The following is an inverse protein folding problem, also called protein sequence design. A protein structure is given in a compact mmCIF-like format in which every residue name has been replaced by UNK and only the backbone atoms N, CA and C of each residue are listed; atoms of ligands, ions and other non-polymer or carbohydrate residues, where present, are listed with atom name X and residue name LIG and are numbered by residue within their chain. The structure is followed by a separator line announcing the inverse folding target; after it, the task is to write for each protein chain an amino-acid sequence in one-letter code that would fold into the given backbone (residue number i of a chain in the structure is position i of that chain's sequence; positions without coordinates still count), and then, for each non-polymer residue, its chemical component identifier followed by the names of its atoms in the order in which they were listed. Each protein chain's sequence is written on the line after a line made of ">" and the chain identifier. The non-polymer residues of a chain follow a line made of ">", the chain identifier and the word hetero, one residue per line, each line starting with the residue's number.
data_IF_348749397388
#
_entry.id   IF_348749397388
#
_cell.length_a   1.000
_cell.length_b   1.000
_cell.length_c   1.000
_cell.angle_alpha   90.00
_cell.angle_beta   90.00
_cell.angle_gamma   90.00
#
_symmetry.space_group_name_H-M   'P 1'
#
loop_
_entity.id
_entity.type
_entity.pdbx_description
1 polymer ?
#
# COMPACT_ATOMS: atom_id res chain seq x y z
N UNK A 1 16.29 -34.32 -20.28
CA UNK A 1 15.56 -33.68 -19.39
C UNK A 1 16.14 -32.43 -19.04
N UNK A 2 17.80 -32.52 -19.09
CA UNK A 2 18.64 -30.99 -19.10
C UNK A 2 17.88 -29.82 -19.89
N UNK A 3 17.59 -30.36 -21.06
CA UNK A 3 16.91 -29.12 -22.02
C UNK A 3 15.57 -28.06 -21.69
N UNK A 4 14.70 -29.05 -20.41
CA UNK A 4 13.45 -28.47 -20.86
C UNK A 4 13.27 -27.38 -19.88
N UNK A 5 14.08 -27.68 -18.72
CA UNK A 5 14.86 -26.77 -17.47
C UNK A 5 15.56 -25.63 -18.18
N UNK A 6 16.29 -25.47 -18.74
CA UNK A 6 16.88 -24.22 -19.49
C UNK A 6 16.12 -22.97 -20.16
N UNK A 7 14.86 -24.28 -20.84
CA UNK A 7 13.78 -23.24 -21.34
C UNK A 7 12.87 -22.31 -20.47
N UNK A 8 12.98 -22.89 -19.32
CA UNK A 8 11.81 -22.33 -18.94
C UNK A 8 12.46 -21.36 -17.34
N UNK A 9 13.89 -21.06 -17.32
CA UNK A 9 14.70 -20.29 -16.74
C UNK A 9 14.66 -19.00 -17.44
N UNK A 10 15.29 -19.12 -18.76
CA UNK A 10 15.36 -18.13 -19.83
C UNK A 10 13.85 -17.27 -19.95
N UNK A 11 12.67 -18.19 -20.28
CA UNK A 11 11.36 -17.81 -19.98
C UNK A 11 10.76 -16.69 -19.62
N UNK A 12 11.21 -16.81 -17.82
CA UNK A 12 10.84 -16.07 -16.41
C UNK A 12 11.96 -15.38 -16.32
N UNK A 13 12.87 -15.44 -17.24
CA UNK A 13 13.86 -14.21 -16.32
C UNK A 13 13.69 -12.48 -16.34
N UNK A 14 12.31 -12.00 -17.32
CA UNK A 14 12.25 -10.80 -17.49
C UNK A 14 11.56 -10.39 -15.87
N UNK A 15 10.55 -11.25 -15.25
CA UNK A 15 9.80 -11.12 -14.69
C UNK A 15 10.66 -10.51 -12.96
N UNK A 16 11.69 -11.71 -13.01
CA UNK A 16 12.92 -11.23 -11.98
C UNK A 16 13.97 -10.36 -12.18
N UNK A 17 13.63 -9.52 -13.55
CA UNK A 17 14.80 -8.39 -14.06
C UNK A 17 14.66 -7.43 -13.05
N UNK A 18 15.95 -6.50 -12.99
CA UNK A 18 15.82 -4.94 -12.49
C UNK A 18 14.94 -4.02 -12.73
N UNK A 19 14.71 -3.99 -14.46
CA UNK A 19 13.65 -3.70 -14.82
C UNK A 19 12.00 -3.40 -14.18
N UNK A 20 11.99 -4.85 -13.67
CA UNK A 20 10.61 -5.07 -13.43
C UNK A 20 10.29 -4.51 -11.90
N UNK A 21 12.00 -4.56 -10.99
CA UNK A 21 11.77 -4.12 -9.54
C UNK A 21 11.40 -2.73 -9.92
N UNK A 22 12.52 -1.65 -10.45
CA UNK A 22 12.18 -0.72 -10.89
C UNK A 22 10.86 0.04 -11.37
N UNK A 23 9.84 -1.17 -11.96
CA UNK A 23 8.59 -0.60 -12.59
C UNK A 23 7.94 -0.63 -11.68
N UNK A 24 7.91 -1.82 -10.69
CA UNK A 24 6.94 -1.62 -9.76
C UNK A 24 7.21 -1.15 -8.53
N UNK A 25 8.35 -0.21 -7.83
CA UNK A 25 9.21 0.27 -7.16
C UNK A 25 8.33 1.77 -7.47
N UNK A 26 8.39 2.30 -9.32
CA UNK A 26 7.36 3.46 -9.35
C UNK A 26 6.21 3.52 -9.25
N UNK A 27 5.58 2.03 -9.22
CA UNK A 27 4.32 2.31 -9.20
C UNK A 27 3.80 1.86 -7.42
N UNK A 28 4.38 1.44 -6.90
CA UNK A 28 4.31 1.90 -5.10
C UNK A 28 4.55 3.24 -4.72
N UNK A 29 5.53 4.28 -5.42
CA UNK A 29 5.89 5.51 -5.01
C UNK A 29 4.42 6.58 -5.83
N UNK A 30 3.71 6.06 -6.39
CA UNK A 30 2.41 6.30 -7.19
C UNK A 30 1.48 6.09 -6.37
N UNK A 31 1.67 4.66 -5.86
CA UNK A 31 0.37 4.16 -4.47
C UNK A 31 0.69 5.87 -3.33
N UNK A 32 1.71 5.27 -3.07
CA UNK A 32 2.25 6.32 -2.07
C UNK A 32 1.71 7.54 -2.11
N UNK A 33 1.88 8.55 -3.09
CA UNK A 33 1.73 9.76 -3.62
C UNK A 33 -0.04 10.11 -3.50
N UNK A 34 -0.77 8.68 -4.08
CA UNK A 34 -2.37 8.57 -4.06
C UNK A 34 -2.56 8.59 -2.60
N UNK A 35 -2.27 7.61 -1.45
CA UNK A 35 -2.52 7.75 -0.42
C UNK A 35 -2.22 9.39 0.63
N UNK A 36 -0.80 9.80 0.36
CA UNK A 36 -1.20 11.60 0.88
C UNK A 36 -2.14 12.79 0.01
N UNK A 37 -2.03 12.23 -0.96
CA UNK A 37 -3.61 13.44 -1.27
C UNK A 37 -4.34 12.63 -1.02
N UNK A 38 -4.85 11.64 -0.69
CA UNK A 38 -6.30 11.26 -0.20
C UNK A 38 -6.31 11.71 1.63
N UNK A 39 -4.97 11.74 2.17
CA UNK A 39 -4.69 12.00 3.47
C UNK A 39 -4.89 13.41 3.62
N UNK A 40 -4.63 14.23 2.14
CA UNK A 40 -4.92 16.07 2.30
C UNK A 40 -6.53 16.13 2.86
N UNK A 41 -7.11 15.57 1.93
CA UNK A 41 -8.20 15.63 1.96
C UNK A 41 -9.59 15.35 2.70
N UNK A 42 -8.33 14.42 3.89
CA UNK A 42 -9.26 13.82 5.11
C UNK A 42 -8.90 14.65 5.90
N UNK A 43 -8.16 16.11 5.88
CA UNK A 43 -7.15 16.95 6.71
C UNK A 43 -8.82 17.54 7.40
N UNK A 44 -10.07 18.07 7.72
CA UNK A 44 -10.90 18.84 7.82
C UNK A 44 -11.98 18.86 8.36
N UNK A 45 -11.89 17.76 9.38
CA UNK A 45 -12.84 17.53 10.81
C UNK A 45 -12.12 16.85 12.23
N UNK A 46 -11.61 17.95 13.22
CA UNK A 46 -11.01 17.46 14.71
C UNK A 46 -10.16 16.45 14.68
N UNK A 47 -8.72 16.68 14.10
CA UNK A 47 -7.60 15.69 14.16
C UNK A 47 -7.31 14.75 15.27
N UNK A 48 -7.55 15.66 16.52
CA UNK A 48 -7.18 15.71 17.94
C UNK A 48 -6.93 14.20 18.19
N UNK A 49 -8.16 12.99 18.08
CA UNK A 49 -8.05 11.85 18.80
C UNK A 49 -8.51 10.68 17.68
N UNK A 50 -7.92 11.15 16.42
CA UNK A 50 -7.98 9.81 15.15
C UNK A 50 -6.78 9.20 14.68
N UNK A 51 -6.82 8.32 15.83
CA UNK A 51 -5.24 7.02 15.68
C UNK A 51 -5.00 6.24 14.28
N UNK A 52 -6.30 6.51 13.69
CA UNK A 52 -6.14 5.90 12.41
C UNK A 52 -5.29 6.26 11.42
N UNK A 53 -5.70 7.29 11.15
CA UNK A 53 -4.36 8.57 10.60
C UNK A 53 -3.18 7.83 9.99
N UNK A 54 -2.38 8.05 11.71
CA UNK A 54 -0.94 7.80 11.31
C UNK A 54 -0.70 6.37 11.00
N UNK A 55 -1.72 5.64 11.76
CA UNK A 55 -1.48 4.13 11.08
C UNK A 55 -1.45 3.81 9.64
N UNK A 56 -2.26 4.59 9.24
CA UNK A 56 -2.68 4.44 7.77
C UNK A 56 -1.41 4.49 6.78
N UNK A 57 -1.08 6.14 7.43
CA UNK A 57 0.38 6.86 6.73
C UNK A 57 1.66 5.90 7.04
N UNK A 58 2.09 5.38 8.45
CA UNK A 58 3.00 4.38 8.80
C UNK A 58 3.11 3.04 7.84
N UNK A 59 1.25 2.35 7.59
CA UNK A 59 1.76 0.96 6.91
C UNK A 59 2.26 1.74 5.31
N UNK A 60 2.23 2.38 5.03
CA UNK A 60 2.07 2.68 3.32
C UNK A 60 3.70 3.35 3.23
N UNK A 61 4.57 3.69 4.73
CA UNK A 61 5.81 4.12 4.41
C UNK A 61 6.42 3.03 4.78
N UNK A 62 6.59 2.22 5.62
CA UNK A 62 7.13 1.10 6.13
C UNK A 62 7.07 0.03 5.12
N UNK A 63 5.77 -0.57 4.16
CA UNK A 63 5.38 -0.36 2.83
C UNK A 63 6.71 -0.60 1.96
N UNK A 64 7.31 1.16 1.75
CA UNK A 64 7.55 1.55 0.71
C UNK A 64 9.14 1.19 0.77
N UNK A 65 9.34 1.21 2.11
CA UNK A 65 10.71 0.98 2.96
C UNK A 65 11.28 -0.60 2.55
N UNK A 66 10.17 -1.12 2.75
CA UNK A 66 10.43 -2.70 2.33
C UNK A 66 10.03 -2.92 0.75
N UNK A 67 9.80 -2.27 0.19
CA UNK A 67 9.94 -2.31 -1.72
C UNK A 67 11.53 -1.61 -1.91
N UNK A 68 11.99 -0.91 -0.96
CA UNK A 68 13.55 -0.57 -1.25
C UNK A 68 14.61 -1.23 -1.07
N UNK A 69 14.13 -1.85 0.23
CA UNK A 69 14.80 -3.09 0.68
C UNK A 69 15.01 -4.56 -0.28
N UNK A 70 13.77 -4.71 -0.36
CA UNK A 70 13.84 -6.07 -1.54
C UNK A 70 14.59 -5.97 -2.83
N UNK A 71 14.05 -4.77 -3.30
CA UNK A 71 14.95 -4.51 -4.70
C UNK A 71 16.40 -4.34 -4.84
N UNK A 72 17.34 -3.93 -3.57
CA UNK A 72 17.90 -3.55 -3.61
C UNK A 72 18.83 -5.22 -2.88
N UNK A 73 18.08 -6.03 -2.33
CA UNK A 73 18.33 -6.97 -2.13
C UNK A 73 18.73 -8.07 -3.38
N UNK A 74 17.50 -8.29 -4.07
CA UNK A 74 17.60 -8.77 -5.69
C UNK A 74 18.88 -8.23 -6.14
N UNK A 75 19.27 -6.78 -6.51
CA UNK A 75 20.22 -6.32 -7.17
C UNK A 75 21.75 -7.22 -6.38
N UNK A 76 21.88 -7.51 -5.12
CA UNK A 76 23.04 -8.16 -4.61
C UNK A 76 23.20 -9.68 -4.51
N UNK A 77 22.08 -9.93 -5.55
CA UNK A 77 22.06 -11.67 -5.70
C UNK A 77 22.55 -12.84 -4.47
N UNK A 78 22.49 -12.38 -3.27
CA UNK A 78 22.39 -13.14 -2.42
C UNK A 78 21.78 -13.60 -1.36
N UNK A 79 21.08 -14.76 -1.79
CA UNK A 79 19.91 -15.43 -1.25
C UNK A 79 19.73 -15.54 0.28
N UNK A 80 20.65 -15.00 1.24
CA UNK A 80 19.96 -14.54 2.36
C UNK A 80 19.24 -13.70 2.57
N UNK A 81 19.86 -12.44 2.19
CA UNK A 81 19.22 -11.14 2.40
C UNK A 81 17.80 -10.91 1.54
N UNK A 82 17.81 -11.82 0.18
CA UNK A 82 16.63 -11.94 -0.71
C UNK A 82 15.24 -12.76 0.87
N UNK A 83 15.87 -13.94 1.24
CA UNK A 83 14.80 -14.50 1.78
C UNK A 83 14.46 -13.27 3.06
N UNK A 84 15.05 -12.49 3.35
CA UNK A 84 14.71 -12.18 4.65
C UNK A 84 14.00 -10.71 4.18
N UNK A 85 14.54 -10.25 2.54
CA UNK A 85 13.69 -9.14 2.09
C UNK A 85 12.18 -9.35 2.05
N UNK A 86 11.90 -10.76 1.63
CA UNK A 86 10.86 -11.51 1.17
C UNK A 86 9.95 -11.65 3.10
N UNK A 87 10.60 -11.92 4.25
CA UNK A 87 10.47 -11.94 5.44
C UNK A 87 9.61 -10.29 5.65
N UNK A 88 10.34 -9.86 5.40
CA UNK A 88 10.04 -8.41 6.03
C UNK A 88 8.51 -7.49 4.61
N UNK A 89 8.55 -8.07 3.49
CA UNK A 89 7.50 -7.96 2.60
C UNK A 89 6.16 -8.32 3.01
N UNK A 90 6.59 -9.90 3.62
CA UNK A 90 5.23 -10.65 4.03
C UNK A 90 4.73 -9.52 5.49
N UNK A 91 5.66 -9.56 6.11
CA UNK A 91 4.97 -8.90 7.39
C UNK A 91 4.22 -7.44 7.19
N UNK A 92 5.23 -6.61 6.21
CA UNK A 92 4.46 -5.55 5.52
C UNK A 92 2.74 -5.61 5.21
N UNK A 93 3.09 -6.65 3.84
CA UNK A 93 1.66 -6.81 3.29
C UNK A 93 0.80 -7.03 4.43
N UNK A 94 0.60 -7.93 5.62
CA UNK A 94 -0.18 -8.16 6.70
C UNK A 94 -0.57 -7.04 7.17
N UNK A 95 0.64 -6.33 7.40
CA UNK A 95 0.14 -4.78 7.93
C UNK A 95 -1.06 -3.99 7.22
N UNK A 96 -0.60 -4.04 6.16
CA UNK A 96 -1.62 -3.39 4.78
C UNK A 96 -3.07 -3.85 4.92
N UNK A 97 -3.04 -5.44 4.96
CA UNK A 97 -4.34 -6.05 4.77
C UNK A 97 -5.08 -5.60 6.09
N UNK A 98 -4.20 -5.28 7.50
CA UNK A 98 -4.77 -5.32 8.31
C UNK A 98 -5.39 -3.83 8.60
N UNK A 99 -4.91 -2.63 7.90
CA UNK A 99 -5.07 -1.21 7.28
C UNK A 99 -6.07 -1.16 6.67
N UNK A 100 -6.32 -1.90 5.19
CA UNK A 100 -7.44 -1.68 4.29
C UNK A 100 -9.12 -2.33 5.61
N UNK A 101 -8.74 -3.02 6.43
CA UNK A 101 -9.48 -4.14 6.99
C UNK A 101 -10.11 -2.87 8.15
N UNK A 102 -9.05 -2.11 8.28
CA UNK A 102 -9.38 -1.29 9.91
C UNK A 102 -10.11 0.19 8.44
N UNK A 103 -10.01 0.34 7.59
CA UNK A 103 -10.79 1.43 6.75
C UNK A 103 -11.99 1.43 6.44
N UNK A 104 -12.30 -0.37 5.99
CA UNK A 104 -13.29 -1.01 5.70
C UNK A 104 -14.52 -0.66 7.04
N UNK A 105 -13.75 -1.48 8.06
CA UNK A 105 -14.66 -1.48 9.29
C UNK A 105 -15.16 -0.06 9.82
N UNK A 106 -14.44 1.04 9.67
CA UNK A 106 -14.12 2.04 9.94
C UNK A 106 -15.34 3.00 8.96
N UNK A 107 -15.44 2.45 7.75
CA UNK A 107 -16.52 3.18 7.03
C UNK A 107 -18.16 3.29 7.05
N UNK A 108 -18.03 1.83 8.32
CA UNK A 108 -19.48 1.37 8.60
C UNK A 108 -19.87 1.70 10.02
N UNK A 109 -18.86 2.09 10.76
CA UNK A 109 -18.87 2.62 12.27
C UNK A 109 -19.15 4.03 12.19
N UNK A 110 -20.59 4.27 13.00
CA UNK A 110 -20.70 5.61 13.79
C UNK A 110 -19.44 5.95 14.34
N UNK A 111 -18.76 5.88 14.29
CA UNK A 111 -17.45 6.78 15.31
C UNK A 111 -16.78 7.18 14.08
N UNK A 112 -17.53 8.51 13.99
CA UNK A 112 -16.54 9.46 12.76
C UNK A 112 -16.64 9.08 11.42
N UNK A 113 -17.70 8.67 11.02
CA UNK A 113 -18.30 9.38 9.24
C UNK A 113 -18.73 11.09 10.42
N UNK A 114 -18.37 12.06 9.73
CA UNK A 114 -18.40 13.30 10.28
C UNK A 114 -19.86 13.08 10.06
N UNK A 115 -20.53 13.58 11.75
CA UNK A 115 -21.72 13.45 12.34
C UNK A 115 -23.12 13.75 11.60
N UNK A 116 -22.31 14.50 10.38
CA UNK A 116 -23.52 15.26 10.09
C UNK A 116 -23.55 14.82 8.18
N UNK A 117 -22.79 13.90 8.13
CA UNK A 117 -23.07 13.46 6.62
C UNK A 117 -23.85 12.29 6.09
N UNK A 118 -24.20 11.50 7.40
CA UNK A 118 -25.19 10.37 7.51
C UNK A 118 -27.03 10.77 7.13
N UNK A 119 -26.83 11.79 7.10
CA UNK A 119 -28.44 12.12 6.42
C UNK A 119 -28.31 13.53 5.59
N UNK A 120 -29.66 13.69 4.90
CA UNK A 120 -29.38 15.01 4.30
C UNK A 120 -29.72 16.52 4.91
N UNK A 121 -28.41 16.93 4.93
CA UNK A 121 -28.14 18.34 5.82
C UNK A 121 -28.95 19.08 5.39
N UNK A 122 -29.93 19.63 5.56
CA UNK A 122 -31.04 20.80 5.92
C UNK A 122 -29.93 22.22 5.24
N UNK A 123 -30.13 22.75 4.83
CA UNK A 123 -29.82 24.46 4.63
C UNK A 123 -29.58 25.47 5.91
N UNK A 124 -30.29 25.27 6.77
CA UNK A 124 -30.54 25.48 8.33
C UNK A 124 -29.67 24.83 9.58
N UNK A 125 -28.88 23.86 9.03
CA UNK A 125 -28.37 23.17 9.96
C UNK A 125 -27.11 23.60 10.07
N UNK A 126 -26.34 24.17 11.02
CA UNK A 126 -25.12 24.33 11.15
C UNK A 126 -24.65 24.15 12.66
N UNK A 127 -22.80 24.08 12.06
CA UNK A 127 -22.15 23.12 13.48
C UNK A 127 -21.04 23.90 13.53
N UNK A 128 -20.51 24.40 14.53
CA UNK A 128 -19.51 25.09 15.26
C UNK A 128 -18.33 24.32 14.84
N UNK A 129 -17.52 25.01 13.96
CA UNK A 129 -16.16 24.31 14.13
C UNK A 129 -14.96 24.96 13.90
N UNK A 130 -13.82 25.34 15.17
CA UNK A 130 -12.99 26.41 15.51
C UNK A 130 -13.76 28.06 15.69
N UNK A 131 -14.76 27.65 16.40
CA UNK A 131 -15.67 28.96 16.99
C UNK A 131 -16.31 29.58 15.45
N UNK A 132 -16.25 29.06 14.09
CA UNK A 132 -17.42 29.68 13.38
C UNK A 132 -18.42 28.98 12.60
N UNK A 133 -19.75 29.14 12.66
CA UNK A 133 -20.60 28.40 12.17
C UNK A 133 -20.52 28.18 10.49
N UNK A 134 -20.52 26.74 10.49
CA UNK A 134 -20.44 26.00 9.29
C UNK A 134 -21.98 25.19 8.67
N UNK A 135 -22.78 25.83 8.00
CA UNK A 135 -24.11 25.20 7.59
C UNK A 135 -23.99 24.82 6.36
N UNK A 136 -25.11 23.78 6.06
CA UNK A 136 -25.88 23.70 4.93
C UNK A 136 -24.78 23.21 3.97
N UNK A 137 -24.70 23.95 2.95
CA UNK A 137 -23.82 23.80 1.48
C UNK A 137 -22.51 23.52 1.91
N UNK A 138 -21.58 23.69 2.71
CA UNK A 138 -20.46 23.95 3.29
C UNK A 138 -20.17 22.42 4.23
N UNK A 139 -20.95 21.76 4.90
CA UNK A 139 -21.36 20.85 5.73
C UNK A 139 -21.25 19.76 4.18
N UNK A 140 -21.88 19.75 3.25
CA UNK A 140 -22.34 18.76 2.28
C UNK A 140 -20.64 18.70 1.51
N UNK A 141 -20.08 20.27 0.86
CA UNK A 141 -19.22 20.23 0.13
C UNK A 141 -17.83 19.19 1.09
N UNK A 142 -17.58 19.32 2.72
CA UNK A 142 -16.89 18.77 3.82
C UNK A 142 -17.33 17.54 3.15
N UNK A 143 -18.40 16.99 3.26
CA UNK A 143 -18.97 15.46 3.45
C UNK A 143 -18.33 14.57 2.19
N UNK A 144 -18.25 15.91 0.62
CA UNK A 144 -18.12 15.01 -0.08
C UNK A 144 -16.34 15.10 -0.26
N UNK A 145 -15.97 15.76 0.03
CA UNK A 145 -14.50 15.83 0.05
C UNK A 145 -13.73 14.81 0.59
N UNK A 146 -14.62 14.48 2.20
CA UNK A 146 -13.52 13.64 2.78
C UNK A 146 -14.13 12.23 2.36
N UNK A 147 -15.08 12.30 1.72
CA UNK A 147 -15.47 10.58 0.83
C UNK A 147 -14.18 10.77 -0.18
N UNK A 148 -14.19 11.92 -1.31
CA UNK A 148 -13.06 11.37 -1.79
C UNK A 148 -12.03 11.30 -1.59
N UNK A 149 -11.23 12.15 -0.07
CA UNK A 149 -10.12 11.57 0.49
C UNK A 149 -9.81 9.94 1.12
N UNK A 150 -11.43 9.47 1.62
CA UNK A 150 -11.10 8.37 1.48
C UNK A 150 -11.04 7.30 0.44
N UNK A 151 -11.38 7.41 -0.56
CA UNK A 151 -11.73 6.85 -1.60
C UNK A 151 -9.89 6.46 -2.52
N UNK A 152 -9.49 7.65 -2.19
CA UNK A 152 -8.20 7.82 -2.67
C UNK A 152 -7.14 7.21 -1.54
N UNK A 153 -7.13 7.02 -0.45
CA UNK A 153 -6.40 6.59 0.70
C UNK A 153 -6.90 5.06 0.70
N UNK A 154 -8.04 4.31 0.17
CA UNK A 154 -8.33 3.21 -0.24
C UNK A 154 -7.46 2.75 -1.52
N UNK A 155 -7.69 3.06 -2.67
CA UNK A 155 -7.39 3.17 -3.53
C UNK A 155 -5.81 2.87 -3.90
N UNK A 156 -5.46 3.98 -3.15
CA UNK A 156 -3.44 3.86 -2.84
C UNK A 156 -2.87 2.49 -1.98
N UNK A 157 -3.97 2.64 -0.96
CA UNK A 157 -3.39 1.04 -0.03
C UNK A 157 -3.84 -0.37 -0.88
N UNK A 158 -4.71 -0.17 -2.10
CA UNK A 158 -4.89 -1.21 -2.95
C UNK A 158 -3.77 -1.30 -3.81
N UNK A 159 -3.57 -0.02 -4.34
CA UNK A 159 -2.16 -0.50 -5.51
C UNK A 159 -0.84 -1.26 -4.60
N UNK A 160 -0.68 -0.09 -3.38
CA UNK A 160 0.24 -0.72 -2.43
C UNK A 160 0.00 -2.33 -2.31
N UNK A 161 -0.85 -2.79 -2.09
CA UNK A 161 -1.14 -4.63 -1.63
C UNK A 161 -0.76 -5.18 -2.86
N UNK A 162 -0.97 -4.60 -4.20
CA UNK A 162 -1.30 -5.54 -5.60
C UNK A 162 0.05 -5.74 -5.29
N UNK A 163 0.94 -4.15 -5.43
CA UNK A 163 2.47 -4.37 -5.38
C UNK A 163 3.25 -5.18 -4.34
N UNK A 164 2.76 -5.18 -3.48
CA UNK A 164 3.35 -6.29 -2.57
C UNK A 164 3.23 -7.67 -3.45
N UNK A 165 2.37 -7.68 -3.87
CA UNK A 165 1.96 -9.46 -3.79
C UNK A 165 2.72 -9.64 -5.38
N UNK A 166 3.25 -8.97 -6.34
CA UNK A 166 4.26 -8.86 -7.64
C UNK A 166 5.86 -9.10 -7.05
N UNK A 167 6.18 -8.33 -5.64
CA UNK A 167 7.34 -8.60 -5.40
C UNK A 167 7.31 -9.53 -4.81
N UNK A 168 6.52 -10.35 -3.81
CA UNK A 168 6.66 -11.45 -3.66
C UNK A 168 6.71 -12.64 -4.27
N UNK A 169 5.98 -12.56 -5.48
CA UNK A 169 6.32 -13.28 -6.59
C UNK A 169 7.37 -13.59 -6.97
N UNK A 170 8.24 -12.55 -7.53
CA UNK A 170 9.39 -11.83 -8.44
C UNK A 170 10.66 -12.44 -7.57
N UNK A 171 10.56 -12.00 -6.57
CA UNK A 171 11.66 -12.10 -5.29
C UNK A 171 11.57 -14.05 -4.96
N UNK A 172 10.49 -14.46 -5.04
CA UNK A 172 10.00 -16.03 -4.74
C UNK A 172 10.79 -16.98 -6.12
N UNK A 173 10.24 -16.04 -7.46
CA UNK A 173 11.80 -17.09 -8.48
C UNK A 173 12.91 -16.52 -8.86
N UNK A 174 13.00 -15.55 -8.16
CA UNK A 174 14.40 -14.92 -8.06
C UNK A 174 15.19 -16.59 -7.65
N UNK A 175 14.55 -16.27 -6.00
CA UNK A 175 14.98 -17.10 -4.75
C UNK A 175 15.10 -18.49 -5.57
N UNK A 176 14.46 -19.50 -6.08
CA UNK A 176 14.38 -20.49 -6.94
C UNK A 176 15.13 -20.79 -7.95
N UNK A 177 15.31 -19.56 -9.17
CA UNK A 177 16.33 -19.86 -9.93
C UNK A 177 18.03 -19.61 -9.20
N UNK A 178 18.35 -18.71 -8.35
CA UNK A 178 19.43 -18.90 -7.82
C UNK A 178 19.48 -19.81 -6.96
N UNK A 179 18.82 -20.69 -6.25
CA UNK A 179 19.33 -22.02 -5.67
C UNK A 179 19.27 -22.93 -6.24
N UNK A 180 18.43 -23.41 -8.02
CA UNK A 180 18.54 -24.14 -8.89
C UNK A 180 20.20 -24.07 -9.25
N UNK A 181 20.93 -22.82 -9.82
CA UNK A 181 21.88 -22.32 -10.15
C UNK A 181 23.29 -22.97 -9.29
N UNK A 182 22.93 -22.79 -8.10
CA UNK A 182 24.42 -23.07 -6.91
C UNK A 182 24.50 -24.65 -6.78
N UNK A 183 22.87 -25.32 -6.84
CA UNK A 183 23.29 -26.70 -7.08
C UNK A 183 23.98 -27.25 -8.38
N UNK A 184 23.74 -26.41 -9.28
CA UNK A 184 24.21 -27.45 -10.68
C UNK A 184 25.90 -27.43 -10.52
N UNK A 185 26.24 -25.93 -10.20
CA UNK A 185 28.12 -25.35 -10.10
C UNK A 185 28.32 -26.64 -9.09
N UNK A 186 27.73 -27.36 -8.05
CA UNK A 186 28.02 -28.36 -6.92
C UNK A 186 28.33 -29.74 -7.64
N UNK A 187 27.58 -29.67 -8.54
CA UNK A 187 27.60 -31.14 -9.44
C UNK A 187 28.19 -31.21 -10.43
N UNK A 188 29.11 -30.02 -10.71
CA UNK A 188 30.12 -30.38 -12.00
C UNK A 188 31.58 -29.92 -11.42
#
# INVERSE_FOLDING_TARGET
>A
MRWKESIIDDQFSFLYSIGSFIFLFLVQLAGLGVIAYGLFYFFDYNHTNDYRLPLLWAAAVFSTIACIFISVSSFTSHIHFLKFGILIMICTFLYMEFTIGLLIWSRDSDIKKLKYCRLPVEESTCVPVWNQPFCGVHIQEQCNRTQHGFFLILAGQITISAVHIFYLIFSVLQVVSLDRKSKYVLIN
#
